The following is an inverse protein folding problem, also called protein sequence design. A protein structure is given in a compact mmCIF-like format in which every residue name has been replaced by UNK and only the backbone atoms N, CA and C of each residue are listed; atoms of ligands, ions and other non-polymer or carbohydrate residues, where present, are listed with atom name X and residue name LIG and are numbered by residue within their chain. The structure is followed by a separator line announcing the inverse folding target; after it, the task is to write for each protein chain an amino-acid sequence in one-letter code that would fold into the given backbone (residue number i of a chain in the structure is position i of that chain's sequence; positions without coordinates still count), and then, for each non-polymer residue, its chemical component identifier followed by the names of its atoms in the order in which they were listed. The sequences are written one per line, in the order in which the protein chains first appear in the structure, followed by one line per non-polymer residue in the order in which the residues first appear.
data_IF_552663800637
#
_entry.id   IF_552663800637
#
_cell.length_a   1.000
_cell.length_b   1.000
_cell.length_c   1.000
_cell.angle_alpha   90.00
_cell.angle_beta   90.00
_cell.angle_gamma   90.00
#
_symmetry.space_group_name_H-M   'P 1'
#
loop_
_entity.id
_entity.type
_entity.pdbx_description
1 polymer ?
#
# COMPACT_ATOMS: atom_id res chain seq x y z
N UNK A 1 -0.75 -26.53 1.42
CA UNK A 1 -1.06 -25.41 2.69
C UNK A 1 0.07 -24.10 2.43
N UNK A 2 1.53 -24.13 1.82
CA UNK A 2 1.65 -23.24 1.22
C UNK A 2 1.13 -22.24 1.23
N UNK A 3 0.40 -22.28 0.09
CA UNK A 3 -0.30 -21.23 -0.82
C UNK A 3 -1.40 -20.22 0.09
N UNK A 4 -1.96 -20.57 1.38
CA UNK A 4 -2.49 -19.69 2.32
C UNK A 4 -1.53 -18.93 3.05
N UNK A 5 -0.12 -19.15 3.22
CA UNK A 5 1.09 -18.80 3.98
C UNK A 5 1.51 -17.22 3.31
N UNK A 6 1.62 -17.20 2.25
CA UNK A 6 1.06 -15.84 1.39
C UNK A 6 0.10 -14.81 1.28
N UNK A 7 -1.16 -15.70 1.80
CA UNK A 7 -2.43 -14.92 1.48
C UNK A 7 -2.09 -14.41 2.97
N UNK A 8 -2.09 -15.28 4.26
CA UNK A 8 -1.76 -14.05 5.71
C UNK A 8 -1.10 -13.13 5.50
N UNK A 9 0.36 -13.06 4.56
CA UNK A 9 1.11 -12.02 4.96
C UNK A 9 0.97 -10.72 4.09
N UNK A 10 0.00 -11.05 3.54
CA UNK A 10 -0.54 -9.74 2.09
C UNK A 10 -1.69 -8.94 3.37
N UNK A 11 -2.21 -10.06 3.85
CA UNK A 11 -3.96 -9.49 4.77
C UNK A 11 -2.95 -8.62 5.65
N UNK A 12 -2.19 -8.72 6.54
CA UNK A 12 -0.75 -8.59 7.64
C UNK A 12 -0.39 -7.45 6.92
N UNK A 13 0.27 -7.08 5.69
CA UNK A 13 0.98 -5.93 4.60
C UNK A 13 -0.25 -4.85 4.71
N UNK A 14 -1.18 -5.25 4.24
CA UNK A 14 -2.32 -4.30 3.60
C UNK A 14 -3.09 -3.74 5.26
N UNK A 15 -3.04 -4.40 6.34
CA UNK A 15 -3.69 -4.34 7.78
C UNK A 15 -2.49 -2.81 7.95
N UNK A 16 -1.24 -2.84 7.98
CA UNK A 16 0.08 -2.58 8.66
C UNK A 16 -0.02 -1.41 7.45
N UNK A 17 -0.23 -1.14 6.59
CA UNK A 17 -0.23 -0.01 5.73
C UNK A 17 -1.55 0.99 5.89
N UNK A 18 -2.47 0.60 6.05
CA UNK A 18 -3.62 1.02 6.86
C UNK A 18 -3.21 1.62 8.02
N UNK A 19 -2.77 1.01 9.15
CA UNK A 19 -2.63 2.09 10.23
C UNK A 19 -1.06 3.25 9.92
N UNK A 20 -0.47 2.75 8.92
CA UNK A 20 0.32 3.68 8.74
C UNK A 20 -0.51 5.12 8.03
N UNK A 21 -1.33 4.61 7.09
CA UNK A 21 -2.45 5.66 6.17
C UNK A 21 -3.03 6.24 7.55
N UNK A 22 -3.63 5.96 8.25
CA UNK A 22 -4.42 6.72 9.10
C UNK A 22 -3.24 7.53 9.99
N UNK A 23 -2.32 7.46 9.95
CA UNK A 23 -1.43 8.39 10.73
C UNK A 23 -0.86 9.45 9.43
N UNK A 24 -1.38 9.77 8.41
CA UNK A 24 -0.58 10.14 7.55
C UNK A 24 0.94 9.88 7.27
N UNK A 25 1.64 8.64 7.62
CA UNK A 25 3.15 7.92 7.82
C UNK A 25 3.27 7.63 6.40
N UNK A 26 3.06 8.71 5.26
CA UNK A 26 3.54 8.24 3.85
C UNK A 26 4.86 7.25 3.26
N UNK A 27 6.07 7.87 3.86
CA UNK A 27 6.94 7.26 3.99
C UNK A 27 7.54 5.88 3.99
N UNK A 28 6.66 5.10 5.83
CA UNK A 28 6.99 4.29 5.71
C UNK A 28 6.03 2.95 5.30
N UNK A 29 5.18 3.91 4.35
CA UNK A 29 3.96 2.87 3.57
C UNK A 29 4.79 2.22 2.37
N UNK A 30 5.58 3.65 1.29
CA UNK A 30 6.66 3.34 1.12
C UNK A 30 7.70 2.00 1.34
N UNK A 31 8.12 2.54 2.03
CA UNK A 31 9.30 1.59 2.72
C UNK A 31 8.17 0.28 2.82
N UNK A 32 7.16 0.11 3.56
CA UNK A 32 7.38 -1.35 4.26
C UNK A 32 6.62 -2.43 2.75
N UNK A 33 6.03 -1.32 1.87
CA UNK A 33 5.45 -1.80 0.29
C UNK A 33 7.01 -2.13 -0.46
N UNK A 34 7.82 -1.41 -0.48
CA UNK A 34 9.21 -2.24 -1.34
C UNK A 34 9.71 -2.95 -0.40
N UNK A 35 9.97 -3.29 0.97
CA UNK A 35 10.55 -4.20 1.48
C UNK A 35 9.78 -5.57 1.70
N UNK A 36 8.97 -5.69 1.53
CA UNK A 36 7.75 -7.02 1.37
C UNK A 36 7.56 -7.07 0.03
N UNK A 37 8.33 -6.41 -1.18
CA UNK A 37 7.74 -6.70 -2.59
C UNK A 37 6.50 -6.48 -2.98
N UNK A 38 5.12 -5.94 -2.22
CA UNK A 38 4.46 -5.24 -2.65
C UNK A 38 4.05 -4.33 -3.17
N UNK A 39 4.97 -3.46 -3.39
CA UNK A 39 5.09 -2.20 -4.27
C UNK A 39 4.45 -2.56 -5.79
N UNK A 40 3.52 -3.28 -6.01
CA UNK A 40 2.89 -3.38 -7.16
C UNK A 40 2.10 -2.96 -7.35
N UNK A 41 0.84 -3.03 -8.70
CA UNK A 41 -0.29 -2.77 -8.59
C UNK A 41 -1.16 -3.90 -8.30
N UNK A 42 -0.55 -5.26 -7.93
CA UNK A 42 -1.15 -6.51 -7.69
C UNK A 42 -1.50 -6.15 -6.49
N UNK A 43 -0.71 -5.25 -5.33
CA UNK A 43 -1.47 -5.01 -3.80
C UNK A 43 -2.78 -4.24 -3.70
N UNK A 44 -2.72 -3.20 -4.67
CA UNK A 44 -4.07 -2.48 -4.39
C UNK A 44 -5.05 -3.07 -4.71
N UNK A 45 -4.56 -3.94 -6.13
CA UNK A 45 -5.96 -5.08 -7.07
C UNK A 45 -6.42 -6.17 -5.70
N UNK A 46 -5.89 -6.41 -4.95
CA UNK A 46 -6.18 -7.63 -3.61
C UNK A 46 -7.15 -6.32 -2.93
N UNK A 47 -6.35 -5.13 -2.61
CA UNK A 47 -7.43 -4.12 -1.63
C UNK A 47 -8.59 -3.92 -2.31
N UNK A 48 -8.65 -3.92 -3.60
CA UNK A 48 -10.14 -3.26 -4.06
C UNK A 48 -11.72 -4.06 -3.34
N UNK A 49 -11.68 -5.38 -3.36
CA UNK A 49 -11.76 -6.33 -3.48
C UNK A 49 -12.96 -6.71 -2.07
N UNK A 50 -11.47 -6.33 -1.12
CA UNK A 50 -11.73 -6.05 0.22
C UNK A 50 -12.76 -4.78 0.84
N UNK A 51 -12.19 -4.06 0.16
CA UNK A 51 -12.89 -2.30 0.12
C UNK A 51 -14.65 -2.48 -0.44
N UNK A 52 -14.83 -3.81 -0.74
CA UNK A 52 -15.88 -3.87 -1.48
C UNK A 52 -16.69 -5.00 -0.96
N UNK A 53 -16.57 -5.77 0.04
CA UNK A 53 -17.02 -6.65 0.87
C UNK A 53 -17.39 -5.59 2.29
N UNK A 54 -16.88 -4.67 2.53
CA UNK A 54 -17.15 -4.26 3.92
C UNK A 54 -18.13 -2.87 3.26
N UNK A 55 -19.40 -3.19 4.63
CA UNK A 55 -20.78 -2.22 4.78
C UNK A 55 -20.17 -0.30 4.59
N UNK A 56 -20.86 0.40 4.06
CA UNK A 56 -20.54 1.50 3.24
C UNK A 56 -20.64 2.58 4.25
N UNK A 57 -21.23 2.01 5.52
CA UNK A 57 -20.82 3.07 6.65
C UNK A 57 -20.04 2.69 7.58
N UNK A 58 -19.01 1.82 7.34
CA UNK A 58 -17.93 1.14 8.03
C UNK A 58 -17.05 2.47 7.81
N UNK A 59 -16.02 2.45 9.60
CA UNK A 59 -14.73 3.41 9.28
C UNK A 59 -13.54 2.36 8.04
N UNK A 60 -13.59 1.49 8.20
CA UNK A 60 -12.49 0.40 8.12
C UNK A 60 -12.55 0.58 5.91
N UNK A 61 -13.92 0.88 6.05
CA UNK A 61 -14.19 0.87 4.15
C UNK A 61 -14.10 2.42 3.91
N UNK A 62 -13.97 2.90 4.96
CA UNK A 62 -14.26 4.79 4.33
C UNK A 62 -11.95 5.00 3.94
N UNK A 63 -11.46 4.10 5.26
CA UNK A 63 -10.10 4.60 5.45
C UNK A 63 -9.50 3.59 4.18
N UNK A 64 -9.99 2.30 3.79
CA UNK A 64 -9.66 1.58 2.91
C UNK A 64 -9.64 2.94 1.47
N UNK A 65 -10.99 2.51 0.86
CA UNK A 65 -11.15 3.58 0.04
C UNK A 65 -10.28 5.01 0.18
N UNK A 66 -10.23 5.67 0.89
CA UNK A 66 -9.49 6.91 1.07
C UNK A 66 -7.66 6.37 0.77
N UNK A 67 -7.76 5.71 1.27
CA UNK A 67 -6.05 4.94 0.60
C UNK A 67 -6.26 4.39 -0.75
N UNK A 68 -6.98 3.33 -1.36
CA UNK A 68 -7.29 3.61 -2.90
C UNK A 68 -7.12 4.69 -3.62
N UNK A 69 -7.79 5.33 -3.22
CA UNK A 69 -8.06 6.62 -4.17
C UNK A 69 -6.79 7.61 -4.07
N UNK A 70 -5.43 7.71 -2.73
CA UNK A 70 -4.67 7.97 -2.49
C UNK A 70 -3.24 7.32 -3.39
N UNK A 71 -3.68 6.13 -3.91
CA UNK A 71 -2.57 5.33 -4.12
C UNK A 71 -1.46 5.85 -5.41
N UNK A 72 -1.97 6.76 -6.23
CA UNK A 72 -1.15 7.44 -7.19
C UNK A 72 0.06 8.25 -6.98
N UNK A 73 -0.76 8.71 -5.41
CA UNK A 73 0.11 10.01 -4.93
C UNK A 73 1.67 9.25 -4.23
N UNK A 74 0.61 7.57 -3.60
CA UNK A 74 2.12 6.81 -3.09
C UNK A 74 3.27 6.42 -4.49
N UNK A 75 2.46 6.42 -4.95
CA UNK A 75 3.41 5.57 -6.24
C UNK A 75 4.61 6.15 -7.04
N UNK A 76 3.64 7.74 -7.16
CA UNK A 76 4.30 9.29 -7.39
C UNK A 76 5.74 9.36 -6.73
N UNK A 77 5.33 9.28 -5.45
CA UNK A 77 6.32 9.73 -4.12
C UNK A 77 7.45 8.22 -4.77
N UNK A 78 7.13 7.15 -4.72
CA UNK A 78 8.17 6.39 -4.90
C UNK A 78 9.14 6.81 -6.13
N UNK A 79 8.50 6.77 -7.12
CA UNK A 79 9.47 7.03 -8.14
C UNK A 79 10.05 7.94 -8.43
N UNK A 80 9.70 9.23 -7.91
CA UNK A 80 10.68 10.44 -7.38
C UNK A 80 11.50 9.93 -6.06
N UNK A 81 11.74 9.03 -5.47
CA UNK A 81 12.42 8.31 -4.64
C UNK A 81 13.43 7.54 -5.06
N UNK A 82 12.85 6.61 -6.18
CA UNK A 82 14.21 6.05 -6.70
C UNK A 82 14.81 6.50 -8.14
N UNK A 83 14.27 7.83 -8.30
CA UNK A 83 15.40 8.85 -9.22
C UNK A 83 16.68 9.07 -8.28
N UNK A 84 17.36 8.45 -8.18
CA UNK A 84 18.42 9.37 -7.33
C UNK A 84 18.93 10.09 -8.07
N UNK A 85 19.35 11.50 -7.38
CA UNK A 85 20.21 12.65 -8.01
C UNK A 85 21.39 12.11 -8.82
N UNK A 86 22.18 10.79 -8.72
CA UNK A 86 23.39 10.66 -9.04
C UNK A 86 23.75 10.19 -10.31
N UNK A 87 23.03 10.63 -11.01
CA UNK A 87 23.41 10.67 -12.51
C UNK A 87 24.29 11.90 -13.10
N UNK A 88 24.06 13.20 -12.52
CA UNK A 88 24.43 14.75 -12.53
C UNK A 88 25.85 14.92 -12.67
N UNK A 89 26.51 14.22 -11.47
CA UNK A 89 27.68 14.95 -11.03
C UNK A 89 28.46 12.91 -11.55
N UNK A 90 29.20 12.72 -12.86
CA UNK A 90 30.22 12.40 -12.67
C UNK A 90 30.84 12.56 -14.45
#
# INVERSE_FOLDING_TARGET
MKELEDAKELVDILHKVLLLWEKDRKDEITETLQQTGWLKDSFFRFAQPVSECLPNDSKEKKLLDGFLTGKERIISEVRVKDAKPTEFLD
#
